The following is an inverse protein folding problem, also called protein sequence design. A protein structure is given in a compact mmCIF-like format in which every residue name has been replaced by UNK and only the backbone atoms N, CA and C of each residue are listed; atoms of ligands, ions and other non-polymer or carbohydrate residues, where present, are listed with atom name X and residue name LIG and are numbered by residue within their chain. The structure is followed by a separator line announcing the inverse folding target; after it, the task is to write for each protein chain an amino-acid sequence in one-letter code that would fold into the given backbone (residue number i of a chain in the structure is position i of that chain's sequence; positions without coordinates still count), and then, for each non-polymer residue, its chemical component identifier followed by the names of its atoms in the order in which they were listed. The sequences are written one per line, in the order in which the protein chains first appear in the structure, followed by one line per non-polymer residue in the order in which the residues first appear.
data_IF_678821980144
#
_entry.id   IF_678821980144
#
_cell.length_a   1.000
_cell.length_b   1.000
_cell.length_c   1.000
_cell.angle_alpha   90.00
_cell.angle_beta   90.00
_cell.angle_gamma   90.00
#
_symmetry.space_group_name_H-M   'P 1'
#
loop_
_entity.id
_entity.type
_entity.pdbx_description
1 polymer ?
#
# COMPACT_ATOMS: atom_id res chain seq x y z
N UNK A 1 -6.31 23.58 37.54
CA UNK A 1 -6.27 23.93 36.02
C UNK A 1 -7.10 23.56 35.26
N UNK A 2 -7.72 24.09 34.67
CA UNK A 2 -8.91 23.50 33.28
C UNK A 2 -7.70 23.77 32.55
N UNK A 3 -7.93 22.67 30.90
CA UNK A 3 -7.17 22.46 30.28
C UNK A 3 -8.40 22.00 28.72
N UNK A 4 -8.54 22.70 27.54
CA UNK A 4 -9.38 22.36 26.37
C UNK A 4 -9.09 20.86 26.15
N UNK A 5 -9.92 20.24 26.00
CA UNK A 5 -10.25 18.87 25.53
C UNK A 5 -9.76 18.83 23.95
N UNK A 6 -10.44 19.80 23.35
CA UNK A 6 -10.35 19.91 22.04
C UNK A 6 -8.74 20.23 21.80
N UNK A 7 -8.00 21.40 21.88
CA UNK A 7 -7.17 21.99 21.30
C UNK A 7 -5.59 21.73 22.47
N UNK A 8 -6.02 21.22 24.00
CA UNK A 8 -5.06 20.76 24.53
C UNK A 8 -4.08 21.95 25.07
N UNK A 9 -4.92 23.45 25.00
CA UNK A 9 -4.68 24.93 25.72
C UNK A 9 -5.36 24.92 26.83
N UNK A 10 -5.18 25.66 27.95
CA UNK A 10 -5.12 26.22 29.48
C UNK A 10 -6.33 27.15 29.04
N UNK A 11 -7.11 26.57 30.03
CA UNK A 11 -8.58 27.58 29.63
C UNK A 11 -8.51 28.40 30.84
N UNK A 12 -9.05 29.40 31.06
CA UNK A 12 -9.12 30.91 31.83
C UNK A 12 -10.82 30.93 32.19
N UNK A 13 -11.31 30.60 33.38
CA UNK A 13 -12.59 30.34 33.77
C UNK A 13 -12.80 31.87 33.73
N UNK A 14 -14.15 32.14 33.05
CA UNK A 14 -14.30 33.22 32.74
C UNK A 14 -14.18 34.10 31.29
N UNK A 15 -13.28 33.89 30.66
CA UNK A 15 -13.41 33.96 28.69
C UNK A 15 -13.42 33.25 28.09
N UNK A 16 -14.22 33.68 26.76
CA UNK A 16 -15.09 32.72 25.83
C UNK A 16 -13.55 31.86 25.37
N UNK A 17 -13.18 30.78 25.18
CA UNK A 17 -11.86 30.06 24.81
C UNK A 17 -12.47 29.83 23.30
N UNK A 18 -11.39 30.54 22.36
CA UNK A 18 -11.87 30.42 21.05
C UNK A 18 -10.99 29.07 20.43
N UNK A 19 -11.23 28.32 20.44
CA UNK A 19 -10.74 26.77 19.55
C UNK A 19 -10.66 27.31 17.90
N UNK A 20 -9.05 27.76 17.53
CA UNK A 20 -9.18 27.54 16.44
C UNK A 20 -9.61 26.43 15.44
N UNK A 21 -9.39 25.58 15.71
CA UNK A 21 -9.98 24.14 14.99
C UNK A 21 -11.46 24.55 14.68
N UNK A 22 -11.98 25.21 15.64
CA UNK A 22 -13.91 25.41 15.42
C UNK A 22 -14.06 26.72 14.37
N UNK A 23 -13.58 27.56 14.45
CA UNK A 23 -13.26 28.42 13.68
C UNK A 23 -12.84 28.23 12.10
N UNK A 24 -12.06 27.33 10.98
CA UNK A 24 -12.02 26.59 10.23
C UNK A 24 -12.60 25.74 9.68
N UNK A 25 -13.89 25.47 10.45
CA UNK A 25 -15.11 24.62 10.61
C UNK A 25 -16.06 25.22 10.08
N UNK A 26 -17.02 26.74 10.43
CA UNK A 26 -17.94 27.28 10.69
C UNK A 26 -18.19 28.11 9.10
N UNK A 27 -17.17 28.90 8.40
CA UNK A 27 -17.38 29.37 7.16
C UNK A 27 -18.55 28.85 6.10
N UNK A 28 -19.11 28.12 6.32
CA UNK A 28 -19.99 27.17 5.31
C UNK A 28 -21.44 26.45 5.25
N UNK A 29 -21.83 26.69 6.59
CA UNK A 29 -23.20 26.24 7.05
C UNK A 29 -24.87 27.89 6.83
N UNK A 30 -24.65 28.43 6.12
CA UNK A 30 -25.71 29.61 6.03
C UNK A 30 -26.04 28.98 4.70
N UNK A 31 -28.01 27.74 5.35
CA UNK A 31 -29.00 28.48 4.65
C UNK A 31 -29.49 27.84 5.58
N UNK A 32 -30.71 28.14 5.32
CA UNK A 32 -32.05 27.84 6.73
C UNK A 32 -33.35 27.10 5.45
N UNK A 33 -33.84 26.24 6.31
CA UNK A 33 -35.19 25.27 6.16
C UNK A 33 -36.10 24.69 7.01
N UNK A 34 -36.61 25.06 7.23
CA UNK A 34 -37.45 24.89 8.64
C UNK A 34 -38.49 22.89 8.61
N UNK A 35 -38.68 22.08 9.54
CA UNK A 35 -39.63 22.03 9.92
C UNK A 35 -40.04 20.04 10.11
N UNK A 36 -39.97 19.53 10.56
CA UNK A 36 -40.45 17.98 10.41
C UNK A 36 -39.84 16.66 10.97
N UNK A 37 -40.86 16.35 11.77
CA UNK A 37 -40.83 15.07 12.79
C UNK A 37 -40.46 13.48 11.90
N UNK A 38 -39.81 12.77 12.62
CA UNK A 38 -39.73 11.16 12.48
C UNK A 38 -40.15 10.37 11.50
N UNK A 39 -38.79 9.37 10.89
CA UNK A 39 -38.89 8.90 10.02
C UNK A 39 -37.48 8.06 9.88
N UNK A 40 -37.39 6.95 10.89
CA UNK A 40 -36.46 6.18 10.09
C UNK A 40 -36.87 5.57 9.00
N UNK A 41 -36.35 4.98 7.86
CA UNK A 41 -36.30 3.46 7.46
C UNK A 41 -34.57 2.95 7.66
N UNK A 42 -34.36 1.93 8.02
CA UNK A 42 -34.19 0.52 7.49
C UNK A 42 -33.55 0.11 6.11
N UNK A 43 -32.47 -0.31 6.44
CA UNK A 43 -31.71 -1.61 5.70
C UNK A 43 -32.56 -1.80 4.47
N UNK A 44 -31.82 -1.89 2.97
CA UNK A 44 -31.93 -3.15 2.26
C UNK A 44 -30.60 -3.45 1.18
N UNK A 45 -30.55 -4.12 0.86
CA UNK A 45 -30.03 -3.83 -0.79
C UNK A 45 -28.60 -3.93 -1.29
N UNK A 46 -27.26 -4.23 -1.46
CA UNK A 46 -27.84 -5.32 -2.53
C UNK A 46 -27.27 -5.43 -3.78
N UNK A 47 -26.04 -5.08 -4.30
CA UNK A 47 -26.35 -4.70 -5.57
C UNK A 47 -25.61 -3.43 -5.57
N UNK A 48 -24.39 -3.41 -6.43
CA UNK A 48 -23.52 -2.42 -6.79
C UNK A 48 -21.94 -2.03 -6.50
N UNK A 49 -20.95 -3.23 -6.62
CA UNK A 49 -19.66 -3.00 -6.77
C UNK A 49 -19.40 -2.08 -7.73
N UNK A 50 -19.52 -1.50 -8.27
CA UNK A 50 -19.27 -0.49 -9.26
C UNK A 50 -19.63 0.88 -9.22
N UNK A 51 -21.06 0.92 -8.64
CA UNK A 51 -21.67 2.63 -8.14
C UNK A 51 -21.12 2.97 -6.50
N UNK A 52 -20.61 1.85 -5.88
CA UNK A 52 -19.49 2.37 -4.40
C UNK A 52 -18.20 3.37 -5.32
N UNK A 53 -17.62 2.54 -6.36
CA UNK A 53 -16.15 3.48 -6.96
C UNK A 53 -16.92 4.46 -7.77
N UNK A 54 -17.91 4.83 -8.11
CA UNK A 54 -18.02 5.54 -9.18
C UNK A 54 -18.71 6.88 -7.65
N UNK A 55 -19.54 6.93 -6.48
CA UNK A 55 -19.55 7.87 -5.63
C UNK A 55 -17.98 7.91 -5.08
N UNK A 56 -17.03 6.84 -4.96
CA UNK A 56 -15.55 7.17 -4.25
C UNK A 56 -15.31 7.93 -4.97
N UNK A 57 -15.07 7.76 -6.34
CA UNK A 57 -14.38 8.88 -7.46
C UNK A 57 -15.03 10.25 -7.43
N UNK A 58 -16.00 10.34 -6.86
CA UNK A 58 -16.36 11.89 -6.17
C UNK A 58 -16.28 12.78 -5.31
N UNK A 59 -15.48 11.63 -4.36
CA UNK A 59 -15.06 11.78 -3.05
C UNK A 59 -13.73 11.85 -3.03
N UNK A 60 -12.65 11.39 -4.34
CA UNK A 60 -11.52 11.51 -4.11
C UNK A 60 -10.65 12.73 -4.65
N UNK A 61 -10.08 13.25 -3.72
CA UNK A 61 -9.46 14.42 -3.45
C UNK A 61 -8.08 14.13 -4.68
N UNK A 62 -8.22 15.04 -6.66
CA UNK A 62 -6.87 14.40 -7.32
C UNK A 62 -5.96 15.50 -6.36
N UNK A 63 -6.23 16.34 -6.11
CA UNK A 63 -4.91 17.59 -5.54
C UNK A 63 -3.88 16.57 -4.45
N UNK A 64 -4.73 15.57 -3.36
CA UNK A 64 -4.40 15.03 -2.53
C UNK A 64 -3.54 13.78 -2.93
N UNK A 65 -3.79 13.22 -3.71
CA UNK A 65 -3.30 12.40 -4.94
C UNK A 65 -2.07 12.65 -5.65
N UNK A 66 -2.08 13.84 -5.95
CA UNK A 66 -0.46 14.43 -6.55
C UNK A 66 0.47 15.20 -5.36
N UNK A 67 -0.17 14.84 -4.29
CA UNK A 67 0.77 16.09 -3.26
C UNK A 67 1.84 15.04 -3.17
N UNK A 68 0.52 13.42 -2.74
CA UNK A 68 1.35 12.40 -1.97
C UNK A 68 2.26 11.49 -3.33
N UNK A 69 1.96 11.76 -4.06
CA UNK A 69 2.68 11.47 -5.37
C UNK A 69 4.04 12.09 -5.48
N UNK A 70 3.80 13.43 -5.21
CA UNK A 70 5.18 14.19 -4.92
C UNK A 70 5.97 13.89 -4.02
N UNK A 71 5.18 14.57 -2.55
CA UNK A 71 5.87 14.09 -1.04
C UNK A 71 5.24 12.88 -0.65
N UNK A 72 6.02 11.58 -0.64
CA UNK A 72 5.21 10.33 0.26
C UNK A 72 5.27 10.92 2.00
N UNK A 73 6.15 11.50 2.59
CA UNK A 73 5.83 12.08 3.78
C UNK A 73 4.64 12.43 3.76
N UNK A 74 3.85 13.16 3.14
CA UNK A 74 3.00 14.06 3.58
C UNK A 74 1.73 12.79 4.30
N UNK A 75 2.27 11.88 3.95
CA UNK A 75 1.62 10.33 4.66
C UNK A 75 1.26 10.26 5.72
N UNK A 76 2.21 10.90 6.27
CA UNK A 76 2.53 11.18 8.20
C UNK A 76 1.08 12.29 8.29
N UNK A 77 0.46 12.83 7.71
CA UNK A 77 -0.67 14.32 8.47
C UNK A 77 -1.38 13.76 8.07
N UNK A 78 -1.92 12.68 6.94
CA UNK A 78 -3.43 12.14 6.83
C UNK A 78 -4.45 11.73 8.67
N UNK A 79 -5.62 12.01 7.77
CA UNK A 79 -6.41 11.47 9.67
C UNK A 79 -6.72 10.19 8.81
N UNK A 80 -6.15 9.03 10.06
CA UNK A 80 -7.09 7.72 8.96
C UNK A 80 -8.70 7.18 9.25
N UNK A 81 -9.56 8.77 10.35
CA UNK A 81 -10.89 8.25 10.48
C UNK A 81 -11.28 8.70 9.13
N UNK A 82 -10.69 9.34 8.60
CA UNK A 82 -11.23 10.35 6.97
C UNK A 82 -10.42 9.36 5.92
N UNK A 83 -9.35 9.56 5.73
CA UNK A 83 -8.61 9.24 4.79
C UNK A 83 -7.54 8.07 4.39
N UNK A 84 -8.70 6.84 5.08
CA UNK A 84 -8.17 5.34 4.72
C UNK A 84 -8.31 5.32 3.73
N UNK A 85 -9.12 5.74 2.68
CA UNK A 85 -9.53 5.35 1.44
C UNK A 85 -7.69 5.51 0.41
N UNK A 86 -7.14 6.92 0.61
CA UNK A 86 -5.94 7.07 0.68
C UNK A 86 -4.86 6.13 0.41
N UNK A 87 -4.92 5.52 1.93
CA UNK A 87 -4.04 4.65 2.05
C UNK A 87 -4.09 2.92 1.02
N UNK A 88 -5.80 2.76 0.92
CA UNK A 88 -5.88 1.58 0.36
C UNK A 88 -5.62 2.22 -1.35
N UNK A 89 -5.69 2.91 -1.74
CA UNK A 89 -5.48 3.68 -3.16
C UNK A 89 -4.18 3.41 -3.41
N UNK A 90 -2.70 3.60 -2.26
CA UNK A 90 -1.76 3.76 -2.50
C UNK A 90 -1.22 2.64 -2.80
N UNK A 91 -1.93 1.42 -1.46
CA UNK A 91 -1.26 -0.12 -1.89
C UNK A 91 -2.16 -0.81 -3.32
N UNK A 92 -2.90 -0.09 -3.56
CA UNK A 92 -3.93 -0.21 -4.74
C UNK A 92 -3.03 -0.34 -6.23
N UNK A 93 -2.33 0.80 -6.42
CA UNK A 93 -1.79 1.65 -7.19
C UNK A 93 -0.19 1.07 -7.06
N UNK A 94 0.14 0.68 -5.85
CA UNK A 94 1.59 -0.11 -5.99
C UNK A 94 1.58 -1.65 -6.64
N UNK A 95 0.02 -2.12 -6.11
CA UNK A 95 0.17 -3.53 -6.90
C UNK A 95 0.07 -3.49 -8.28
N UNK A 96 -0.70 -2.09 -8.81
CA UNK A 96 -1.25 -2.31 -10.43
C UNK A 96 -0.18 -1.95 -11.26
N UNK A 97 0.96 -1.15 -11.08
CA UNK A 97 2.31 -0.57 -10.91
C UNK A 97 2.94 -2.41 -11.05
N UNK A 98 3.01 -3.10 -10.13
CA UNK A 98 3.80 -4.11 -10.27
C UNK A 98 3.15 -5.95 -11.12
N UNK A 99 1.88 -5.30 -11.23
CA UNK A 99 0.90 -6.30 -12.50
C UNK A 99 1.26 -5.64 -13.34
N UNK A 100 1.30 -4.19 -14.04
CA UNK A 100 2.00 -4.28 -15.17
C UNK A 100 3.04 -4.59 -15.63
N UNK A 101 4.51 -4.24 -14.31
CA UNK A 101 5.90 -4.78 -14.63
C UNK A 101 5.58 -6.69 -14.81
N UNK A 102 5.17 -6.89 -13.80
CA UNK A 102 5.27 -8.56 -14.21
C UNK A 102 4.54 -9.87 -15.38
N UNK A 103 3.40 -8.48 -16.08
CA UNK A 103 3.09 -8.95 -16.91
C UNK A 103 3.88 -9.07 -18.35
N UNK A 104 4.75 -7.32 -18.52
CA UNK A 104 5.15 -7.29 -19.49
C UNK A 104 6.58 -8.04 -19.10
N UNK A 105 7.07 -8.29 -18.40
CA UNK A 105 7.98 -9.09 -17.67
C UNK A 105 7.82 -10.81 -17.92
N UNK A 106 6.42 -11.26 -17.84
CA UNK A 106 6.22 -12.71 -18.19
C UNK A 106 6.32 -12.59 -20.14
N UNK A 107 5.58 -11.84 -20.64
CA UNK A 107 5.81 -11.58 -21.83
C UNK A 107 7.21 -11.95 -22.64
N UNK A 108 7.71 -11.64 -21.98
CA UNK A 108 9.69 -11.01 -22.89
C UNK A 108 10.22 -11.95 -22.10
N UNK A 109 10.17 -13.28 -21.09
CA UNK A 109 10.43 -14.16 -20.68
C UNK A 109 10.07 -15.44 -21.85
N UNK A 110 8.54 -15.51 -22.02
CA UNK A 110 7.78 -16.48 -22.83
C UNK A 110 8.69 -16.39 -24.40
N UNK A 111 8.96 -15.02 -24.78
CA UNK A 111 10.12 -15.07 -26.18
C UNK A 111 11.37 -15.46 -25.90
N UNK A 112 12.00 -15.59 -24.97
CA UNK A 112 13.17 -15.50 -24.74
C UNK A 112 13.56 -17.35 -23.94
N UNK A 113 12.30 -17.35 -23.59
CA UNK A 113 11.97 -19.05 -23.22
C UNK A 113 12.09 -19.77 -24.77
N UNK A 114 10.93 -19.49 -25.79
CA UNK A 114 10.28 -19.83 -26.78
C UNK A 114 11.73 -20.20 -27.63
N UNK A 115 12.13 -18.96 -27.65
CA UNK A 115 13.51 -18.74 -28.90
C UNK A 115 14.61 -19.70 -28.56
N UNK A 116 15.16 -19.81 -27.03
CA UNK A 116 16.21 -20.56 -26.63
C UNK A 116 15.88 -21.77 -26.40
N UNK A 117 14.91 -22.28 -26.13
CA UNK A 117 13.98 -23.83 -26.25
C UNK A 117 13.72 -24.43 -27.43
N UNK A 118 13.06 -23.31 -28.08
CA UNK A 118 12.57 -24.03 -29.42
C UNK A 118 13.74 -23.91 -30.51
N UNK A 119 14.47 -23.27 -30.76
CA UNK A 119 15.57 -23.72 -31.32
C UNK A 119 16.56 -24.15 -31.12
N UNK A 120 17.25 -24.72 -29.73
CA UNK A 120 18.45 -24.99 -29.01
C UNK A 120 18.02 -26.44 -28.33
N UNK A 121 17.30 -26.94 -27.54
CA UNK A 121 17.61 -27.72 -26.27
C UNK A 121 16.01 -28.61 -26.10
N UNK A 122 15.62 -29.39 -27.16
CA UNK A 122 14.53 -30.55 -27.27
C UNK A 122 14.95 -31.57 -26.06
N UNK A 123 15.46 -31.05 -25.37
CA UNK A 123 16.25 -32.42 -24.21
C UNK A 123 16.86 -32.13 -22.89
N UNK A 124 16.35 -31.42 -21.62
CA UNK A 124 16.63 -31.49 -20.73
C UNK A 124 15.39 -31.74 -19.52
N UNK A 125 15.14 -32.77 -19.43
CA UNK A 125 14.47 -33.65 -18.60
C UNK A 125 14.15 -33.50 -16.79
N UNK A 126 15.21 -32.06 -16.49
CA UNK A 126 15.36 -32.16 -15.24
C UNK A 126 14.54 -30.64 -14.71
N UNK A 127 13.37 -30.31 -15.75
CA UNK A 127 12.12 -29.24 -15.26
C UNK A 127 11.32 -29.80 -15.71
N UNK A 128 11.35 -31.27 -15.34
CA UNK A 128 9.62 -31.99 -16.09
C UNK A 128 8.69 -31.63 -15.07
N UNK A 129 8.92 -30.81 -13.44
CA UNK A 129 7.81 -30.56 -13.03
C UNK A 129 7.61 -29.29 -12.75
N UNK A 130 8.18 -28.32 -14.11
CA UNK A 130 7.40 -27.48 -14.78
C UNK A 130 6.65 -27.83 -16.01
N UNK A 131 7.03 -29.33 -16.53
CA UNK A 131 6.29 -29.17 -17.93
C UNK A 131 5.10 -30.04 -17.68
N UNK A 132 5.02 -30.26 -16.54
CA UNK A 132 3.49 -31.11 -16.54
C UNK A 132 2.42 -30.28 -16.77
N UNK A 133 2.62 -28.71 -17.43
CA UNK A 133 1.54 -27.46 -17.58
C UNK A 133 1.30 -28.27 -19.44
N UNK A 134 1.04 -29.28 -18.94
CA UNK A 134 0.55 -29.62 -21.35
C UNK A 134 -0.58 -29.63 -21.57
N UNK A 135 -1.37 -28.71 -20.84
CA UNK A 135 -2.24 -28.35 -20.74
C UNK A 135 -2.18 -27.03 -21.15
N UNK A 136 -1.73 -26.23 -22.35
CA UNK A 136 -2.01 -25.28 -23.47
C UNK A 136 -2.05 -24.02 -22.49
N UNK A 137 -1.41 -23.99 -21.43
CA UNK A 137 -1.46 -22.15 -20.75
C UNK A 137 0.03 -21.69 -21.14
N UNK A 138 0.61 -20.84 -21.68
CA UNK A 138 1.86 -20.41 -21.75
C UNK A 138 2.27 -20.16 -20.51
N UNK A 139 3.35 -20.76 -20.89
CA UNK A 139 4.78 -20.49 -19.64
C UNK A 139 4.74 -19.20 -18.91
N UNK A 140 4.42 -18.15 -19.89
CA UNK A 140 4.51 -16.70 -19.20
C UNK A 140 3.29 -16.75 -18.44
N UNK A 141 2.44 -16.96 -18.71
CA UNK A 141 1.31 -16.59 -17.67
C UNK A 141 1.36 -17.55 -16.37
N UNK A 142 2.02 -18.40 -16.27
CA UNK A 142 2.02 -19.71 -15.64
C UNK A 142 2.80 -18.26 -14.21
N UNK A 143 4.12 -18.38 -14.98
CA UNK A 143 5.12 -17.65 -14.12
C UNK A 143 4.38 -16.30 -14.01
N UNK A 144 3.54 -15.14 -14.83
CA UNK A 144 3.04 -14.42 -14.48
C UNK A 144 2.44 -13.99 -12.76
N UNK A 145 1.60 -15.46 -12.75
CA UNK A 145 0.37 -15.81 -11.76
C UNK A 145 0.92 -15.79 -10.60
N UNK A 146 2.28 -16.45 -10.73
CA UNK A 146 3.00 -16.55 -8.99
C UNK A 146 3.88 -15.90 -8.96
N UNK A 147 4.08 -15.02 -9.73
CA UNK A 147 4.82 -13.26 -9.01
C UNK A 147 3.85 -13.01 -8.56
N UNK A 148 3.00 -12.39 -9.16
CA UNK A 148 1.40 -11.68 -8.51
C UNK A 148 1.11 -12.42 -7.48
N UNK A 149 0.86 -13.58 -7.15
CA UNK A 149 0.31 -14.17 -6.02
C UNK A 149 1.39 -13.72 -4.55
N UNK A 150 2.78 -14.16 -5.18
CA UNK A 150 4.14 -13.49 -4.42
C UNK A 150 4.05 -12.10 -4.19
N UNK A 151 3.49 -10.72 -5.28
CA UNK A 151 3.89 -9.76 -4.60
C UNK A 151 2.65 -9.43 -3.75
N UNK A 152 1.65 -9.95 -3.70
CA UNK A 152 0.53 -9.97 -3.02
C UNK A 152 0.71 -10.48 -1.65
N UNK A 153 1.36 -11.69 -1.17
CA UNK A 153 2.10 -12.54 -0.28
C UNK A 153 2.93 -11.09 0.40
N UNK A 154 4.12 -10.53 -0.42
CA UNK A 154 5.16 -9.81 0.09
C UNK A 154 4.39 -8.46 0.64
N UNK A 155 3.51 -8.25 -0.07
CA UNK A 155 2.66 -6.62 1.07
C UNK A 155 2.16 -7.32 2.21
N UNK A 156 1.06 -8.37 2.23
CA UNK A 156 0.70 -8.29 3.41
C UNK A 156 1.81 -9.15 4.35
N UNK A 157 2.84 -9.58 4.45
CA UNK A 157 3.89 -9.98 5.33
C UNK A 157 4.62 -8.40 5.70
N UNK A 158 4.95 -7.63 4.90
CA UNK A 158 5.64 -6.23 4.89
C UNK A 158 4.48 -6.01 5.58
N UNK A 159 3.22 -5.40 5.74
CA UNK A 159 2.50 -4.81 6.22
C UNK A 159 2.44 -5.33 8.22
N UNK A 160 2.19 -6.51 7.82
CA UNK A 160 2.01 -7.60 8.74
C UNK A 160 3.41 -7.47 10.14
N UNK A 161 4.15 -7.21 9.45
CA UNK A 161 5.82 -7.27 9.94
C UNK A 161 5.74 -6.19 10.60
N UNK A 162 5.47 -5.10 9.89
CA UNK A 162 5.51 -3.76 10.44
C UNK A 162 4.50 -3.40 11.41
N UNK A 163 3.32 -3.82 11.41
CA UNK A 163 2.21 -3.90 12.30
C UNK A 163 2.54 -4.40 13.85
N UNK A 164 3.10 -5.59 13.95
CA UNK A 164 3.09 -6.60 14.95
C UNK A 164 4.47 -6.13 16.09
N UNK A 165 5.85 -5.57 14.87
CA UNK A 165 7.09 -5.26 15.39
C UNK A 165 6.67 -4.16 16.16
N UNK A 166 5.61 -3.03 14.99
CA UNK A 166 5.65 -1.73 15.71
C UNK A 166 4.67 -1.66 17.12
N UNK A 167 3.37 -1.93 16.98
CA UNK A 167 3.08 -2.44 18.48
C UNK A 167 3.20 -3.14 19.67
N UNK A 168 4.40 -4.04 19.34
CA UNK A 168 5.16 -4.56 19.97
C UNK A 168 5.91 -3.51 20.96
N UNK A 169 7.14 -3.03 20.20
CA UNK A 169 8.39 -2.52 20.56
C UNK A 169 8.18 -1.11 20.46
N UNK A 170 6.72 -0.31 19.91
CA UNK A 170 6.73 0.98 20.01
C UNK A 170 6.20 1.86 20.87
N UNK A 171 6.13 3.25 21.09
CA UNK A 171 5.66 4.06 22.50
C UNK A 171 3.93 4.14 21.77
N UNK A 172 3.69 4.75 20.98
CA UNK A 172 2.57 4.66 20.15
C UNK A 172 1.64 3.44 19.86
N UNK A 173 0.20 2.81 20.10
CA UNK A 173 -0.24 1.97 19.69
C UNK A 173 -1.12 2.58 18.86
N UNK A 174 -1.13 1.71 17.60
CA UNK A 174 -1.93 1.68 16.47
C UNK A 174 -2.99 0.83 15.96
N UNK A 175 -3.79 0.66 15.12
CA UNK A 175 -4.74 0.18 15.07
C UNK A 175 -4.31 -0.37 13.32
N UNK A 176 -4.74 -1.57 13.06
CA UNK A 176 -4.03 -2.24 12.01
C UNK A 176 -4.80 -0.84 10.85
N UNK A 177 -5.74 -0.27 10.80
CA UNK A 177 -6.58 0.46 10.09
C UNK A 177 -5.62 1.35 9.72
N UNK A 178 -4.74 2.33 10.41
CA UNK A 178 -4.10 3.16 10.49
C UNK A 178 -3.29 3.20 10.38
N UNK A 179 -2.37 2.08 10.07
CA UNK A 179 -0.84 1.88 9.54
C UNK A 179 -1.43 1.21 8.55
N UNK A 180 -2.53 0.75 7.59
CA UNK A 180 -2.35 1.20 6.29
C UNK A 180 -2.27 2.20 5.29
N UNK A 181 -3.56 3.37 6.29
CA UNK A 181 -3.50 4.56 5.58
C UNK A 181 -2.01 5.23 5.74
N UNK A 182 -1.55 5.37 6.58
CA UNK A 182 -0.18 5.69 6.86
C UNK A 182 1.14 5.49 5.63
N UNK A 183 1.28 3.60 5.93
CA UNK A 183 2.23 3.00 5.16
C UNK A 183 1.48 3.00 3.72
N UNK A 184 0.00 2.50 3.58
CA UNK A 184 -0.27 2.51 2.24
C UNK A 184 0.03 4.08 1.00
N UNK A 185 -0.43 5.02 1.69
CA UNK A 185 -0.54 6.21 1.02
C UNK A 185 0.99 6.60 0.73
N UNK A 186 2.13 6.21 1.57
CA UNK A 186 3.53 6.17 0.75
C UNK A 186 3.70 5.07 -0.39
N UNK A 187 2.96 4.51 -0.87
CA UNK A 187 3.38 3.26 -1.64
C UNK A 187 2.90 4.02 -3.17
N UNK A 188 2.04 5.19 -3.12
CA UNK A 188 2.19 5.34 -4.94
C UNK A 188 3.53 5.88 -5.61
N UNK A 189 4.29 6.03 -4.59
CA UNK A 189 5.76 6.43 -5.93
C UNK A 189 6.22 5.58 -6.30
N UNK A 190 6.07 4.38 -5.71
CA UNK A 190 6.60 2.72 -6.14
C UNK A 190 6.13 2.57 -7.44
N UNK A 191 4.69 2.28 -6.69
CA UNK A 191 3.78 2.01 -7.98
C UNK A 191 4.11 2.56 -9.17
N UNK A 192 4.59 4.08 -9.27
CA UNK A 192 5.18 4.97 -10.76
C UNK A 192 6.53 3.63 -10.64
N UNK A 193 7.25 3.58 -10.16
CA UNK A 193 8.49 2.98 -10.23
C UNK A 193 8.80 1.48 -10.76
N UNK A 194 7.83 0.60 -10.48
CA UNK A 194 7.14 -0.53 -10.84
C UNK A 194 6.91 -0.38 -12.29
N UNK A 195 5.99 0.83 -13.00
CA UNK A 195 5.73 0.92 -14.39
C UNK A 195 7.04 1.78 -15.01
N UNK A 196 8.05 2.33 -14.09
CA UNK A 196 8.96 2.00 -14.82
C UNK A 196 10.32 1.17 -15.25
N UNK A 197 10.23 0.39 -14.11
CA UNK A 197 11.13 -0.71 -14.69
C UNK A 197 10.40 -1.73 -15.63
N UNK A 198 9.18 -1.75 -15.84
CA UNK A 198 8.40 -2.34 -16.56
C UNK A 198 8.39 -1.30 -18.22
N UNK A 199 8.71 -0.36 -18.20
CA UNK A 199 9.46 0.83 -19.28
C UNK A 199 10.23 0.33 -19.82
N UNK A 200 10.84 0.72 -18.54
CA UNK A 200 13.04 -0.50 -18.98
C UNK A 200 13.27 -1.74 -19.76
N UNK A 201 12.25 -2.72 -19.42
CA UNK A 201 12.48 -3.69 -19.82
C UNK A 201 12.06 -3.80 -21.52
N UNK A 202 11.29 -2.98 -21.86
CA UNK A 202 11.46 -2.68 -23.74
C UNK A 202 12.40 -2.82 -24.02
N UNK A 203 13.88 -1.56 -22.92
CA UNK A 203 15.01 -0.96 -23.70
C UNK A 203 16.18 -2.43 -23.29
N UNK A 204 16.10 -3.02 -22.05
CA UNK A 204 17.17 -4.23 -21.67
C UNK A 204 16.76 -4.35 -20.26
N UNK A 205 16.37 -6.12 -20.36
CA UNK A 205 16.13 -6.83 -19.26
C UNK A 205 17.25 -6.92 -18.18
N UNK A 206 18.12 -6.47 -18.15
CA UNK A 206 19.21 -5.89 -17.37
C UNK A 206 18.95 -4.80 -16.67
N UNK A 207 18.62 -3.41 -17.43
CA UNK A 207 18.76 -2.64 -17.31
C UNK A 207 16.83 -2.15 -15.63
N UNK A 208 16.10 -3.26 -16.29
CA UNK A 208 14.82 -3.43 -15.90
C UNK A 208 15.20 -3.84 -14.66
N UNK A 209 15.77 -5.16 -14.47
CA UNK A 209 16.37 -5.67 -12.98
C UNK A 209 16.72 -4.75 -12.24
N UNK A 210 18.07 -4.01 -12.82
CA UNK A 210 18.96 -3.13 -11.59
C UNK A 210 17.33 -2.14 -10.73
N UNK A 211 16.78 -1.25 -12.19
CA UNK A 211 15.86 -0.35 -12.00
C UNK A 211 14.81 -1.00 -10.66
N UNK A 212 14.28 -2.39 -11.18
CA UNK A 212 13.14 -3.08 -10.00
C UNK A 212 13.77 -3.13 -8.92
N UNK A 213 14.92 -3.96 -8.64
CA UNK A 213 15.84 -4.01 -7.56
C UNK A 213 15.95 -2.53 -6.26
N UNK A 214 16.67 -1.27 -7.08
CA UNK A 214 16.73 -0.13 -6.65
C UNK A 214 15.44 0.11 -5.89
N UNK A 215 14.24 0.36 -7.01
CA UNK A 215 12.69 0.52 -6.35
C UNK A 215 12.23 -0.40 -5.17
N UNK A 216 12.51 -1.50 -5.46
CA UNK A 216 12.57 -2.81 -3.98
C UNK A 216 12.63 -2.33 -3.13
N UNK A 217 14.25 -1.90 -2.95
CA UNK A 217 15.18 -1.75 -1.81
C UNK A 217 14.50 -0.41 -1.48
N UNK A 218 14.26 0.67 -2.38
CA UNK A 218 13.42 2.06 -1.22
C UNK A 218 12.77 1.72 -1.32
N UNK A 219 11.97 1.46 -1.70
CA UNK A 219 10.42 0.91 -0.53
C UNK A 219 10.46 0.10 0.41
N UNK A 220 11.09 -0.54 0.41
CA UNK A 220 11.53 -1.34 2.12
C UNK A 220 12.50 -0.83 2.98
N UNK A 221 13.00 0.46 2.54
CA UNK A 221 13.92 1.27 3.12
C UNK A 221 12.91 2.92 4.04
N UNK A 222 12.57 2.78 2.57
CA UNK A 222 11.69 4.03 2.79
C UNK A 222 10.52 3.52 4.07
N UNK A 223 9.81 2.57 3.52
CA UNK A 223 8.22 1.88 4.33
C UNK A 223 9.06 1.61 6.08
N UNK A 224 10.00 0.80 5.93
CA UNK A 224 10.86 0.61 7.27
C UNK A 224 10.83 2.07 8.49
N UNK A 225 11.40 2.88 7.68
CA UNK A 225 11.31 3.91 8.34
C UNK A 225 10.33 5.25 8.70
N UNK A 226 8.98 5.04 7.98
CA UNK A 226 7.70 5.78 8.20
C UNK A 226 7.33 4.54 9.21
N UNK A 227 7.37 3.02 9.14
CA UNK A 227 6.66 2.74 10.27
C UNK A 227 7.44 3.56 11.58
N UNK A 228 9.03 3.07 11.31
CA UNK A 228 10.01 3.86 13.11
C UNK A 228 9.34 4.95 13.73
N UNK A 229 8.97 5.95 12.70
CA UNK A 229 8.26 7.58 12.84
C UNK A 229 7.45 7.31 13.89
N UNK A 230 6.53 6.41 12.61
CA UNK A 230 4.91 6.23 13.15
C UNK A 230 4.67 5.59 14.53
N UNK A 231 5.10 4.98 14.87
CA UNK A 231 5.38 4.31 15.79
C UNK A 231 6.15 4.68 17.15
N UNK A 232 6.86 5.93 16.89
CA UNK A 232 7.83 6.68 17.74
C UNK A 232 8.47 5.85 18.12
N UNK A 233 9.11 5.04 17.87
CA UNK A 233 10.35 4.33 18.39
C UNK A 233 11.49 5.23 19.13
N UNK A 234 11.72 4.65 19.95
CA UNK A 234 12.69 5.33 20.85
C UNK A 234 14.12 4.93 20.06
N UNK A 235 15.30 6.00 19.81
CA UNK A 235 16.18 5.95 19.26
C UNK A 235 17.32 5.01 19.40
N UNK A 236 17.31 4.64 20.74
CA UNK A 236 17.98 3.14 21.34
C UNK A 236 17.41 1.74 20.72
N UNK A 237 16.58 1.89 20.17
CA UNK A 237 15.62 0.57 19.87
C UNK A 237 15.26 0.32 18.44
N UNK A 238 15.93 1.63 17.68
CA UNK A 238 15.06 1.78 15.98
C UNK A 238 15.81 0.59 15.53
N UNK A 239 17.55 0.57 15.42
CA UNK A 239 18.52 -0.87 15.14
C UNK A 239 17.38 -2.09 15.31
N UNK A 240 17.19 -2.22 16.39
CA UNK A 240 16.51 -3.46 17.43
C UNK A 240 15.32 -3.75 15.87
N UNK A 241 14.27 -3.10 15.99
CA UNK A 241 13.17 -2.80 15.56
C UNK A 241 13.41 -2.88 13.83
N UNK A 242 14.02 -2.53 13.46
CA UNK A 242 14.17 -2.30 11.62
C UNK A 242 14.49 -4.05 11.55
N UNK A 243 15.94 -4.45 12.49
CA UNK A 243 16.06 -5.28 12.15
C UNK A 243 15.19 -6.79 12.45
N UNK A 244 14.45 -6.66 13.30
CA UNK A 244 13.10 -7.68 13.47
C UNK A 244 12.31 -7.37 12.97
N UNK A 245 11.90 -6.15 11.87
CA UNK A 245 10.74 -6.15 10.93
C UNK A 245 11.08 -6.93 9.89
N UNK A 246 12.44 -6.51 9.13
CA UNK A 246 12.82 -7.13 8.10
C UNK A 246 13.10 -8.28 8.48
N UNK A 247 13.30 -9.20 9.60
CA UNK A 247 13.69 -10.88 10.17
C UNK A 247 12.45 -11.27 9.44
N UNK A 248 11.65 -10.55 10.63
CA UNK A 248 10.23 -10.95 10.75
C UNK A 248 9.57 -10.89 9.09
N UNK A 249 9.76 -9.81 8.28
CA UNK A 249 8.78 -9.88 7.07
C UNK A 249 9.49 -11.17 6.07
N UNK A 250 11.07 -11.49 6.26
CA UNK A 250 11.42 -12.98 5.39
C UNK A 250 11.11 -14.06 5.78
N UNK A 251 11.03 -14.05 7.20
CA UNK A 251 10.50 -15.53 7.52
C UNK A 251 8.83 -15.61 6.82
N UNK A 252 8.47 -14.32 7.12
CA UNK A 252 6.79 -14.83 6.68
C UNK A 252 6.61 -14.97 5.36
N UNK A 253 7.28 -14.41 4.42
CA UNK A 253 7.20 -14.15 3.18
C UNK A 253 7.84 -15.75 2.74
N UNK A 254 8.72 -16.20 3.61
CA UNK A 254 9.58 -17.68 2.82
C UNK A 254 7.77 -18.64 3.26
N UNK A 255 7.69 -18.50 4.33
CA UNK A 255 6.35 -19.21 4.94
C UNK A 255 5.89 -19.20 4.37
N UNK A 256 4.91 -18.18 3.93
CA UNK A 256 4.04 -18.11 3.13
C UNK A 256 4.04 -18.54 1.67
N UNK A 257 4.98 -18.35 1.61
CA UNK A 257 5.26 -18.59 -0.36
C UNK A 257 5.94 -20.35 -0.33
N UNK A 258 6.23 -20.89 1.01
CA UNK A 258 5.95 -22.20 0.57
C UNK A 258 4.86 -23.13 0.97
N UNK A 259 3.75 -22.26 1.51
CA UNK A 259 2.17 -22.76 1.70
C UNK A 259 1.91 -22.49 0.43
N UNK A 260 1.81 -21.92 -0.43
CA UNK A 260 0.96 -21.06 -1.84
C UNK A 260 1.90 -21.72 -3.00
N UNK A 261 3.00 -22.03 -2.79
CA UNK A 261 3.75 -22.58 -4.28
C UNK A 261 3.97 -24.12 -3.87
#
# INVERSE_FOLDING_TARGET
MSFCTQCGMRVIEGEAHACQQAAAGAENQTWNGAGGAAGAPHRSNQGGGFQSVAQLSKQIDTSVIVSLLKNPQQALKLQPAKDFIYGVLGVAASLLGFLIWAWIFGQKMESLLGDLFGGLFGGFSDFDDLGDYSDGSSIGAAITGKLIVLGIISIIALFGSLWVVGNWKGERKHAFKDAITYLGAAQYTFGAGFVLAGVCSFINLRIAFIVLSVNLLTVLVTTVMHAVALWQVREDRRLTVVGLSVGLYLVLVALLSAIVM
#
